data_IF_877346670062
#
_entry.id   IF_877346670062
#
_cell.length_a   1.000
_cell.length_b   1.000
_cell.length_c   1.000
_cell.angle_alpha   90.00
_cell.angle_beta   90.00
_cell.angle_gamma   90.00
#
_symmetry.space_group_name_H-M   'P 1'
#
loop_
_entity.id
_entity.type
_entity.pdbx_description
1 polymer ?
#
# COMPACT_ATOMS: atom_id res chain seq x y z
N UNK A 1 -26.14 4.03 -41.36
CA UNK A 1 -27.20 4.01 -39.97
C UNK A 1 -27.98 2.55 -39.93
N UNK A 2 -27.29 1.50 -39.00
CA UNK A 2 -28.33 0.70 -38.21
C UNK A 2 -28.14 0.68 -36.64
N UNK A 3 -29.00 1.69 -35.91
CA UNK A 3 -29.17 1.11 -34.28
C UNK A 3 -29.51 -0.14 -34.32
N UNK A 4 -28.71 -0.47 -33.35
CA UNK A 4 -29.50 -2.01 -32.54
C UNK A 4 -30.65 -1.32 -31.59
N UNK A 5 -31.21 -2.03 -31.31
CA UNK A 5 -32.22 -1.86 -30.05
C UNK A 5 -31.93 -3.12 -29.14
N UNK A 6 -31.48 -2.48 -27.67
CA UNK A 6 -31.31 -3.65 -27.10
C UNK A 6 -32.61 -4.28 -26.21
N UNK A 7 -33.42 -4.56 -26.50
CA UNK A 7 -34.60 -5.45 -25.77
C UNK A 7 -33.90 -5.96 -24.65
N UNK A 8 -34.41 -5.73 -23.35
CA UNK A 8 -34.17 -6.20 -22.12
C UNK A 8 -35.46 -7.18 -21.85
N UNK A 9 -35.04 -8.46 -21.75
CA UNK A 9 -35.44 -9.15 -21.30
C UNK A 9 -35.34 -9.85 -20.00
N UNK A 10 -36.30 -10.19 -19.24
CA UNK A 10 -35.84 -10.39 -17.60
C UNK A 10 -35.10 -11.91 -17.56
N UNK A 11 -34.43 -11.78 -16.56
CA UNK A 11 -33.67 -12.90 -15.84
C UNK A 11 -32.58 -13.70 -16.52
N UNK A 12 -32.01 -13.73 -17.73
CA UNK A 12 -30.84 -14.33 -18.51
C UNK A 12 -29.89 -13.36 -18.87
N UNK A 13 -28.90 -13.03 -19.03
CA UNK A 13 -27.75 -11.99 -19.97
C UNK A 13 -27.49 -13.27 -20.73
N UNK A 14 -27.78 -13.48 -21.69
CA UNK A 14 -26.95 -14.65 -22.91
C UNK A 14 -26.14 -13.83 -23.85
N UNK A 15 -24.93 -13.61 -23.12
CA UNK A 15 -23.87 -12.86 -23.93
C UNK A 15 -23.41 -13.82 -24.85
N UNK A 16 -24.40 -14.11 -26.65
CA UNK A 16 -23.48 -14.31 -27.74
C UNK A 16 -21.84 -13.95 -28.45
N UNK A 17 -20.98 -14.73 -28.32
CA UNK A 17 -19.59 -14.71 -28.47
C UNK A 17 -19.21 -13.48 -29.77
N UNK A 18 -19.09 -12.44 -29.52
CA UNK A 18 -18.25 -11.90 -30.82
C UNK A 18 -16.86 -12.13 -30.23
N UNK A 19 -15.71 -12.08 -31.14
CA UNK A 19 -14.45 -12.34 -30.86
C UNK A 19 -13.92 -11.22 -30.42
N UNK A 20 -13.42 -10.49 -29.08
CA UNK A 20 -13.20 -9.64 -28.70
C UNK A 20 -11.83 -9.60 -28.62
N UNK A 21 -10.61 -9.32 -28.69
CA UNK A 21 -9.25 -9.28 -28.18
C UNK A 21 -9.19 -9.81 -27.03
N UNK A 22 -8.22 -10.62 -26.63
CA UNK A 22 -8.18 -11.70 -24.99
C UNK A 22 -7.98 -9.94 -24.37
N UNK A 23 -7.12 -8.95 -24.52
CA UNK A 23 -6.74 -8.05 -24.03
C UNK A 23 -8.05 -7.03 -23.58
N UNK A 24 -8.84 -6.42 -24.00
CA UNK A 24 -10.25 -6.15 -23.45
C UNK A 24 -10.83 -7.11 -22.41
N UNK A 25 -10.80 -8.61 -23.00
CA UNK A 25 -11.55 -9.48 -21.67
C UNK A 25 -10.97 -9.36 -20.07
N UNK A 26 -9.47 -9.31 -19.95
CA UNK A 26 -8.85 -8.80 -18.75
C UNK A 26 -8.99 -7.94 -18.43
N UNK A 27 -9.43 -6.98 -18.96
CA UNK A 27 -9.92 -5.59 -18.33
C UNK A 27 -11.39 -4.92 -17.92
N UNK A 28 -12.10 -6.17 -19.10
CA UNK A 28 -13.65 -6.02 -18.51
C UNK A 28 -13.50 -7.20 -17.52
N UNK A 29 -13.00 -8.08 -16.81
CA UNK A 29 -13.07 -8.71 -15.59
C UNK A 29 -12.44 -7.99 -14.73
N UNK A 30 -11.70 -7.21 -13.87
CA UNK A 30 -11.62 -5.79 -13.50
C UNK A 30 -12.58 -5.19 -13.18
N UNK A 31 -12.90 -4.68 -14.22
CA UNK A 31 -14.01 -3.86 -13.69
C UNK A 31 -15.53 -4.02 -13.30
N UNK A 32 -15.74 -5.40 -14.10
CA UNK A 32 -17.41 -6.18 -14.14
C UNK A 32 -17.41 -7.29 -12.22
N UNK A 33 -16.37 -7.77 -12.20
CA UNK A 33 -16.44 -8.56 -10.62
C UNK A 33 -15.99 -7.96 -9.87
N UNK A 34 -14.73 -6.75 -9.82
CA UNK A 34 -14.48 -6.02 -8.33
C UNK A 34 -15.29 -4.37 -8.49
N UNK A 35 -16.15 -4.37 -9.09
CA UNK A 35 -17.16 -2.85 -9.52
C UNK A 35 -16.98 -2.30 -7.93
N UNK A 36 -17.96 -2.60 -6.80
CA UNK A 36 -18.61 -2.31 -6.01
C UNK A 36 -17.60 -1.84 -4.98
N UNK A 37 -16.58 -3.08 -4.42
CA UNK A 37 -16.12 -3.46 -3.69
C UNK A 37 -14.29 -2.56 -3.52
N UNK A 38 -14.38 -2.14 -5.49
CA UNK A 38 -13.07 -1.66 -5.81
C UNK A 38 -13.34 -0.13 -6.15
N UNK A 39 -14.49 0.48 -6.06
CA UNK A 39 -14.96 1.32 -5.95
C UNK A 39 -14.62 1.94 -4.45
N UNK A 40 -15.27 1.34 -3.50
CA UNK A 40 -15.44 1.41 -1.88
C UNK A 40 -13.79 1.71 -1.56
N UNK A 41 -13.37 1.15 -1.74
CA UNK A 41 -11.43 1.25 -1.47
C UNK A 41 -11.07 2.33 -2.05
N UNK A 42 -11.40 3.04 -3.49
CA UNK A 42 -11.07 3.77 -4.61
C UNK A 42 -11.65 4.85 -3.75
N UNK A 43 -12.70 5.12 -3.55
CA UNK A 43 -13.60 6.05 -2.35
C UNK A 43 -12.08 6.44 -1.28
N UNK A 44 -12.38 5.66 -0.82
CA UNK A 44 -11.07 5.58 1.08
C UNK A 44 -9.76 5.89 0.41
N UNK A 45 -9.51 5.50 -0.66
CA UNK A 45 -8.02 5.83 -0.82
C UNK A 45 -8.16 7.08 -1.41
N UNK A 46 -8.77 7.69 -2.33
CA UNK A 46 -9.10 9.00 -2.89
C UNK A 46 -9.20 9.98 -2.13
N UNK A 47 -9.88 9.67 -0.44
CA UNK A 47 -10.42 10.41 0.61
C UNK A 47 -8.81 10.72 1.00
N UNK A 48 -8.00 9.74 1.37
CA UNK A 48 -6.61 10.20 2.06
C UNK A 48 -5.70 10.75 1.11
N UNK A 49 -5.84 10.78 -0.27
CA UNK A 49 -5.26 11.05 -1.07
C UNK A 49 -5.41 12.89 -1.40
N UNK A 50 -6.54 13.01 -1.27
CA UNK A 50 -6.92 14.80 -1.23
C UNK A 50 -7.11 15.37 -0.03
N UNK A 51 -6.99 14.72 1.13
CA UNK A 51 -7.11 15.36 2.41
C UNK A 51 -5.83 15.52 3.09
N UNK A 52 -4.40 14.57 3.01
CA UNK A 52 -3.27 15.18 2.64
C UNK A 52 -2.27 15.14 1.73
N UNK A 53 -3.25 15.79 0.86
CA UNK A 53 -2.09 16.22 -0.95
C UNK A 53 -1.20 15.39 -1.00
N UNK A 54 -1.48 14.13 -1.20
CA UNK A 54 -0.22 12.46 -1.16
C UNK A 54 -0.24 13.06 -2.53
N UNK A 55 -0.39 13.24 -3.66
CA UNK A 55 -0.42 13.39 -5.00
C UNK A 55 -0.44 14.61 -5.51
N UNK A 56 0.46 15.02 -6.16
CA UNK A 56 0.82 16.55 -6.90
C UNK A 56 0.67 16.39 -8.51
N UNK A 57 0.97 17.18 -9.25
CA UNK A 57 1.02 17.21 -10.57
C UNK A 57 2.39 16.76 -11.36
N UNK A 58 2.58 15.53 -12.09
CA UNK A 58 3.58 15.67 -12.22
C UNK A 58 4.30 14.40 -11.51
N UNK A 59 4.10 13.89 -10.00
CA UNK A 59 4.36 12.87 -9.06
C UNK A 59 5.13 11.60 -10.38
N UNK A 60 5.96 11.25 -10.16
CA UNK A 60 6.69 10.01 -10.62
C UNK A 60 6.39 8.76 -8.47
N UNK A 61 5.74 7.89 -8.44
CA UNK A 61 5.33 7.71 -7.28
C UNK A 61 5.80 6.03 -7.67
N UNK A 62 6.70 5.45 -6.72
CA UNK A 62 7.16 4.12 -6.18
C UNK A 62 6.41 3.26 -5.46
N UNK A 63 5.41 2.72 -6.08
CA UNK A 63 4.90 1.53 -4.98
C UNK A 63 5.81 0.46 -4.55
N UNK A 64 5.96 0.51 -2.82
CA UNK A 64 6.53 -0.53 -2.35
C UNK A 64 5.89 -1.70 -2.28
N UNK A 65 6.38 -2.72 -3.08
CA UNK A 65 5.38 -4.45 -3.27
C UNK A 65 5.74 -5.18 -2.56
N UNK A 66 5.49 -5.78 -0.89
CA UNK A 66 5.86 -6.33 -0.62
C UNK A 66 5.90 -8.46 -1.26
N UNK A 67 4.87 -8.23 -2.04
CA UNK A 67 3.63 -9.69 -2.36
C UNK A 67 2.75 -9.91 -1.66
N UNK A 68 2.73 -8.94 -0.41
CA UNK A 68 1.60 -8.99 0.48
C UNK A 68 0.20 -8.31 0.12
N UNK A 69 -0.76 -8.93 0.77
CA UNK A 69 -2.14 -8.16 0.12
C UNK A 69 -2.60 -6.85 -0.12
N UNK A 70 -1.84 -6.08 1.24
CA UNK A 70 -1.92 -4.95 1.43
C UNK A 70 -1.17 -4.22 -0.08
N UNK A 71 0.34 -4.60 0.21
CA UNK A 71 1.03 -3.67 -0.97
C UNK A 71 0.19 -3.99 -1.98
N UNK A 72 -0.30 -4.97 -2.67
CA UNK A 72 -0.75 -5.51 -3.95
C UNK A 72 -2.03 -4.65 -3.86
N UNK A 73 -3.32 -4.51 -2.94
CA UNK A 73 -4.52 -3.71 -3.20
C UNK A 73 -3.81 -2.05 -3.20
N UNK A 74 -3.13 -2.04 -2.87
CA UNK A 74 -2.24 -0.60 -3.00
C UNK A 74 -2.24 -0.10 -4.46
N UNK A 75 -1.14 -1.50 -4.91
CA UNK A 75 -0.83 -0.88 -6.44
C UNK A 75 -1.97 -1.14 -7.44
N UNK A 76 -3.06 -2.10 -7.38
CA UNK A 76 -4.47 -1.84 -7.90
C UNK A 76 -4.95 -0.82 -7.54
N UNK A 77 -4.95 0.11 -6.45
CA UNK A 77 -5.46 0.96 -6.33
C UNK A 77 -5.41 2.40 -6.83
N UNK A 78 -4.08 2.31 -6.58
CA UNK A 78 -3.26 3.24 -7.45
C UNK A 78 -3.06 3.37 -9.00
N UNK A 79 -2.82 2.00 -9.60
CA UNK A 79 -3.10 1.80 -11.10
C UNK A 79 -4.72 2.31 -11.00
N UNK A 80 -5.61 1.75 -10.93
CA UNK A 80 -7.15 2.28 -11.19
C UNK A 80 -7.14 3.51 -10.96
N UNK A 81 -6.70 4.27 -10.18
CA UNK A 81 -6.96 5.83 -9.68
C UNK A 81 -6.06 6.85 -10.93
N UNK A 82 -5.17 6.09 -11.04
CA UNK A 82 -4.03 7.03 -12.20
C UNK A 82 -4.81 7.30 -13.28
N UNK A 83 -6.03 6.38 -13.70
CA UNK A 83 -6.93 7.02 -14.85
C UNK A 83 -7.82 7.78 -15.08
N UNK A 84 -8.01 7.79 -13.95
CA UNK A 84 -9.57 9.18 -13.34
C UNK A 84 -8.68 10.06 -12.70
N UNK A 85 -7.84 10.07 -11.97
CA UNK A 85 -7.55 11.21 -10.54
C UNK A 85 -6.85 12.25 -11.76
N UNK A 86 -7.73 13.33 -11.00
CA UNK A 86 -7.52 15.28 -11.67
C UNK A 86 -6.05 15.49 -12.16
N UNK A 87 -5.32 15.31 -11.30
CA UNK A 87 -3.50 15.46 -11.40
C UNK A 87 -3.01 13.87 -11.78
N UNK A 88 -2.20 14.15 -12.90
CA UNK A 88 -1.18 13.38 -13.68
C UNK A 88 -0.02 12.90 -13.52
N UNK A 89 0.47 11.69 -13.01
CA UNK A 89 1.15 11.21 -11.88
C UNK A 89 1.61 9.80 -12.75
N UNK A 90 3.35 9.37 -12.33
CA UNK A 90 3.22 8.22 -13.23
C UNK A 90 3.64 7.01 -11.93
N UNK A 91 3.62 5.81 -11.98
CA UNK A 91 3.84 5.07 -10.94
C UNK A 91 5.14 3.92 -11.29
N UNK A 92 5.58 3.39 -10.60
CA UNK A 92 6.81 2.40 -10.51
C UNK A 92 6.54 1.34 -9.62
N UNK A 93 6.54 0.16 -9.87
CA UNK A 93 6.51 -0.87 -8.81
C UNK A 93 8.07 -1.32 -8.16
N UNK A 94 8.45 -0.89 -6.53
CA UNK A 94 9.42 -1.39 -6.42
C UNK A 94 9.48 -2.71 -5.65
N UNK A 95 9.68 -3.85 -5.88
CA UNK A 95 10.11 -4.94 -5.18
C UNK A 95 11.63 -5.41 -4.49
N UNK A 96 11.65 -5.42 -3.24
CA UNK A 96 13.01 -5.32 -2.66
C UNK A 96 13.26 -7.08 -1.97
N UNK A 97 13.68 -8.25 -2.56
CA UNK A 97 13.82 -9.05 -2.59
C UNK A 97 14.86 -9.68 -1.45
N UNK A 98 14.64 -10.38 -0.40
CA UNK A 98 15.20 -10.30 0.77
C UNK A 98 16.52 -11.61 0.34
N UNK A 99 16.24 -12.40 -0.91
CA UNK A 99 16.67 -13.71 -1.03
C UNK A 99 16.67 -14.59 -0.06
N UNK A 100 15.21 -15.00 0.31
CA UNK A 100 15.52 -16.16 1.41
C UNK A 100 16.69 -17.07 1.30
N UNK A 101 16.92 -17.73 1.95
CA UNK A 101 17.66 -19.15 2.37
C UNK A 101 18.49 -19.16 0.69
N UNK A 102 19.12 -17.80 0.18
CA UNK A 102 19.64 -17.79 -0.86
C UNK A 102 18.88 -17.90 -2.35
N UNK A 103 17.88 -18.26 -2.21
CA UNK A 103 16.78 -18.27 -3.42
C UNK A 103 15.95 -16.59 -3.78
N UNK A 104 15.92 -16.72 -5.13
CA UNK A 104 15.37 -15.53 -5.55
C UNK A 104 13.96 -15.79 -5.44
N UNK A 105 12.56 -14.99 -4.93
CA UNK A 105 11.57 -15.03 -5.02
C UNK A 105 11.35 -14.74 -6.53
N UNK A 106 10.06 -15.62 -6.95
CA UNK A 106 9.44 -15.79 -8.33
C UNK A 106 8.28 -14.53 -8.20
N UNK A 107 8.51 -13.35 -8.97
CA UNK A 107 7.42 -12.25 -9.35
C UNK A 107 7.05 -12.44 -10.44
N UNK A 108 6.65 -13.35 -11.02
CA UNK A 108 6.39 -13.17 -12.44
C UNK A 108 4.83 -13.21 -12.48
N UNK A 109 3.78 -13.31 -11.38
CA UNK A 109 2.40 -13.00 -11.23
C UNK A 109 2.73 -11.73 -10.97
N UNK A 110 3.04 -11.46 -10.23
CA UNK A 110 3.31 -9.60 -10.17
C UNK A 110 3.63 -8.90 -10.79
N UNK A 111 4.39 -9.40 -11.51
CA UNK A 111 5.30 -8.59 -13.01
C UNK A 111 4.12 -8.63 -14.00
N UNK A 112 3.33 -9.67 -14.67
CA UNK A 112 2.21 -9.85 -15.32
C UNK A 112 0.76 -8.85 -14.66
N UNK A 113 0.63 -8.52 -13.67
CA UNK A 113 -0.46 -7.79 -13.14
C UNK A 113 -0.11 -6.32 -12.86
N UNK A 114 1.77 -6.15 -13.28
CA UNK A 114 2.06 -4.64 -13.26
C UNK A 114 1.89 -4.39 -14.71
N UNK A 115 1.84 -5.48 -15.78
CA UNK A 115 1.98 -5.13 -17.26
C UNK A 115 0.48 -4.70 -17.52
N UNK A 116 -0.70 -5.44 -16.57
CA UNK A 116 -1.98 -5.07 -17.17
C UNK A 116 -2.38 -3.74 -15.94
N UNK A 117 -1.90 -3.17 -15.39
CA UNK A 117 -1.66 -1.87 -14.80
C UNK A 117 -1.18 -1.19 -15.82
N UNK A 118 -0.13 -1.52 -16.55
CA UNK A 118 0.32 -0.47 -17.37
C UNK A 118 1.82 0.50 -16.16
N UNK A 119 2.43 -0.18 -15.26
CA UNK A 119 3.20 0.39 -14.59
C UNK A 119 4.54 -0.57 -14.78
N UNK A 120 5.21 -0.03 -14.68
CA UNK A 120 6.93 -0.15 -14.50
C UNK A 120 7.16 -0.87 -13.02
N UNK A 121 7.68 -2.58 -13.44
CA UNK A 121 7.85 -3.48 -12.38
C UNK A 121 9.55 -3.15 -12.09
N UNK A 122 10.26 -3.02 -10.89
CA UNK A 122 11.82 -2.73 -10.74
C UNK A 122 11.93 -3.69 -9.33
N UNK A 123 13.05 -4.84 -9.63
CA UNK A 123 13.21 -5.87 -8.76
C UNK A 123 14.24 -5.75 -8.48
N UNK A 124 14.62 -5.29 -6.87
CA UNK A 124 15.87 -5.34 -6.43
C UNK A 124 16.45 -6.36 -5.59
N UNK A 125 17.38 -7.34 -6.20
CA UNK A 125 17.68 -8.42 -5.04
C UNK A 125 18.88 -8.33 -4.77
N UNK A 126 18.44 -9.14 -3.26
CA UNK A 126 19.67 -8.77 -2.18
C UNK A 126 20.12 -9.84 -1.92
N UNK A 127 21.41 -9.48 -0.57
CA UNK A 127 21.90 -10.28 -0.08
C UNK A 127 21.38 -10.07 1.44
N UNK A 128 20.08 -10.03 2.03
CA UNK A 128 19.41 -9.48 3.11
C UNK A 128 19.69 -10.37 4.34
N UNK A 129 18.75 -11.55 3.92
CA UNK A 129 18.53 -13.09 4.21
C UNK A 129 19.61 -12.96 4.64
N UNK A 130 20.94 -13.57 4.15
CA UNK A 130 22.44 -13.75 4.64
C UNK A 130 22.55 -13.03 5.56
N UNK A 131 23.18 -12.07 5.04
CA UNK A 131 23.33 -10.40 6.01
C UNK A 131 23.10 -10.77 7.94
N UNK A 132 21.74 -10.57 7.57
CA UNK A 132 20.79 -11.11 8.64
C UNK A 132 20.83 -11.95 9.63
N UNK A 133 20.40 -12.94 9.25
CA UNK A 133 20.26 -14.56 9.48
C UNK A 133 21.66 -15.52 10.06
N UNK A 134 22.52 -15.09 8.92
CA UNK A 134 23.67 -15.98 8.49
C UNK A 134 25.35 -15.29 9.50
N UNK A 135 25.35 -13.60 8.53
CA UNK A 135 26.33 -13.33 9.01
C UNK A 135 26.66 -12.58 10.49
N UNK A 136 25.14 -11.82 10.56
CA UNK A 136 25.38 -10.93 11.69
C UNK A 136 24.50 -11.28 13.18
N UNK A 137 23.31 -12.32 12.47
CA UNK A 137 23.08 -13.59 13.93
C UNK A 137 22.08 -12.37 14.56
N UNK A 138 21.38 -11.64 14.11
CA UNK A 138 20.81 -9.87 14.84
C UNK A 138 19.81 -10.77 16.14
N UNK A 139 19.71 -10.34 16.91
CA UNK A 139 18.72 -10.91 17.87
C UNK A 139 17.42 -10.28 17.63
N UNK A 140 16.81 -9.26 17.22
CA UNK A 140 16.20 -8.99 16.19
C UNK A 140 16.06 -8.56 15.26
N UNK A 141 16.07 -9.45 14.35
CA UNK A 141 15.93 -9.88 12.87
C UNK A 141 15.07 -9.00 12.18
N UNK A 142 14.09 -9.08 12.70
CA UNK A 142 12.66 -8.22 12.18
C UNK A 142 12.68 -6.57 11.69
N UNK A 143 13.55 -6.25 12.97
CA UNK A 143 13.64 -4.55 12.69
C UNK A 143 15.17 -4.55 12.22
N UNK A 144 15.64 -5.54 12.11
CA UNK A 144 17.06 -4.72 11.08
C UNK A 144 16.55 -4.76 9.33
N UNK A 145 15.68 -6.01 9.56
CA UNK A 145 15.42 -6.57 7.96
C UNK A 145 14.52 -5.38 7.65
N UNK A 146 13.39 -4.88 8.41
CA UNK A 146 12.49 -3.70 8.17
C UNK A 146 13.25 -2.71 7.38
N UNK A 147 14.33 -2.18 8.24
CA UNK A 147 15.44 -0.70 8.34
C UNK A 147 16.17 -1.11 6.87
N UNK A 148 16.27 -2.06 6.88
CA UNK A 148 17.79 -2.21 5.84
C UNK A 148 16.33 -2.45 4.32
N UNK A 149 15.51 -3.41 4.04
CA UNK A 149 14.70 -3.12 3.00
C UNK A 149 13.78 -1.79 3.02
N UNK A 150 14.03 -0.90 3.64
CA UNK A 150 12.93 0.56 3.64
C UNK A 150 14.78 1.25 3.45
N UNK A 151 15.54 1.26 3.60
CA UNK A 151 16.57 1.75 2.87
C UNK A 151 16.56 1.81 1.38
N UNK A 152 17.29 0.28 0.79
CA UNK A 152 17.12 -0.14 -0.46
C UNK A 152 16.19 0.54 -1.36
N UNK A 153 14.79 0.30 -0.63
CA UNK A 153 13.47 0.23 -1.76
C UNK A 153 13.45 2.34 -1.69
N UNK A 154 14.13 2.74 -0.41
CA UNK A 154 13.91 4.57 -0.68
C UNK A 154 15.40 4.76 -1.94
N UNK A 155 16.74 4.04 -2.25
CA UNK A 155 17.59 4.23 -2.96
C UNK A 155 17.31 3.43 -4.40
N UNK A 156 16.00 2.70 -4.29
CA UNK A 156 15.68 2.07 -5.76
C UNK A 156 14.68 2.95 -6.13
N UNK A 157 14.12 3.60 -5.46
CA UNK A 157 12.93 4.40 -5.70
C UNK A 157 14.00 5.90 -6.18
N UNK A 158 14.65 6.69 -5.70
CA UNK A 158 15.38 7.40 -6.54
C UNK A 158 16.41 7.64 -7.38
N UNK A 159 16.78 6.13 -7.74
CA UNK A 159 17.52 5.72 -8.86
C UNK A 159 16.30 5.68 -10.22
N UNK A 160 15.05 5.46 -10.03
CA UNK A 160 14.15 5.32 -10.96
C UNK A 160 13.10 6.43 -11.17
N UNK A 161 13.82 7.72 -10.53
CA UNK A 161 13.59 8.77 -10.88
C UNK A 161 11.95 9.23 -10.03
N UNK A 162 11.76 7.95 -8.78
CA UNK A 162 10.44 8.50 -8.42
C UNK A 162 10.48 9.56 -7.18
N UNK A 163 9.84 10.66 -6.41
CA UNK A 163 9.62 11.45 -5.91
C UNK A 163 9.11 11.09 -4.85
N UNK A 164 8.40 10.43 -4.99
CA UNK A 164 7.16 9.55 -3.27
C UNK A 164 7.56 8.13 -3.70
N UNK A 165 7.41 7.63 -2.70
CA UNK A 165 6.83 6.38 -2.28
C UNK A 165 5.60 6.10 -1.22
N UNK A 166 4.84 4.69 -2.18
CA UNK A 166 3.84 4.61 -1.75
C UNK A 166 3.68 3.56 -1.24
N UNK A 167 3.57 3.39 0.47
CA UNK A 167 3.75 1.67 0.99
C UNK A 167 2.02 1.61 1.70
N UNK A 168 1.92 0.14 1.82
CA UNK A 168 0.75 -0.09 1.86
C UNK A 168 0.36 -0.76 3.01
N UNK A 169 0.69 0.92 4.17
CA UNK A 169 -0.22 1.06 5.61
C UNK A 169 -1.61 1.18 5.72
N UNK A 170 -2.12 0.52 6.24
CA UNK A 170 -4.07 0.47 6.35
C UNK A 170 -4.00 1.40 7.60
N UNK A 171 -5.23 1.17 8.10
CA UNK A 171 -5.87 1.57 9.44
C UNK A 171 -5.49 0.67 10.70
N UNK A 172 -5.46 -0.79 10.63
CA UNK A 172 -5.54 -1.13 11.50
C UNK A 172 -3.84 -1.57 11.76
N UNK A 173 -2.85 -1.40 10.91
CA UNK A 173 -1.49 -0.82 10.80
C UNK A 173 -1.26 0.11 12.21
N UNK A 174 -2.40 1.53 11.88
CA UNK A 174 -2.16 2.75 12.27
C UNK A 174 -2.86 2.33 13.79
N UNK A 175 -3.64 1.54 14.40
CA UNK A 175 -4.07 1.55 15.18
C UNK A 175 -2.92 0.31 16.36
N UNK A 176 -2.58 -0.69 15.46
CA UNK A 176 -1.57 -1.25 15.96
C UNK A 176 -0.51 -0.26 16.48
N UNK A 177 -0.06 0.28 15.95
CA UNK A 177 1.50 1.40 15.65
C UNK A 177 1.35 2.48 16.92
N UNK A 178 0.21 2.90 16.88
CA UNK A 178 -0.83 3.87 18.12
C UNK A 178 -0.52 2.88 19.49
N UNK A 179 -1.23 1.76 19.59
CA UNK A 179 -1.04 0.65 21.11
C UNK A 179 0.19 0.26 21.23
N UNK A 180 1.20 0.05 20.30
CA UNK A 180 2.93 -0.62 20.73
C UNK A 180 3.31 0.99 21.12
N UNK A 181 3.06 2.30 20.23
CA UNK A 181 3.97 3.34 21.05
C UNK A 181 3.50 3.75 22.57
N UNK A 182 2.52 3.59 22.80
CA UNK A 182 1.73 3.76 23.89
C UNK A 182 1.84 2.89 25.27
N UNK A 183 1.66 1.42 24.81
CA UNK A 183 1.75 0.49 25.76
C UNK A 183 3.31 0.14 26.02
N UNK A 184 4.27 0.20 25.03
CA UNK A 184 5.60 -0.38 25.46
C UNK A 184 6.14 0.49 25.04
N UNK A 185 6.47 2.15 24.80
CA UNK A 185 7.34 2.90 24.69
C UNK A 185 6.83 4.67 25.28
N UNK A 186 5.20 4.39 26.03
CA UNK A 186 4.85 5.35 26.49
C UNK A 186 4.88 6.51 25.64
N UNK A 187 4.22 6.47 25.16
CA UNK A 187 4.33 7.49 23.81
C UNK A 187 2.73 7.72 22.96
N UNK A 188 1.87 8.77 22.83
CA UNK A 188 0.99 9.15 22.17
C UNK A 188 1.50 9.34 20.71
N UNK A 189 0.99 8.34 20.22
CA UNK A 189 2.05 8.39 18.35
C UNK A 189 1.47 7.55 17.41
N UNK A 190 1.82 8.10 16.49
CA UNK A 190 1.64 6.80 15.44
C UNK A 190 2.60 7.11 14.32
N UNK A 191 2.53 6.87 12.67
CA UNK A 191 3.68 7.03 11.71
C UNK A 191 2.68 8.29 10.90
N UNK A 192 2.98 9.27 10.52
CA UNK A 192 2.36 9.97 9.56
C UNK A 192 1.37 9.74 8.54
N UNK A 193 0.96 9.92 7.54
CA UNK A 193 0.07 9.63 6.62
C UNK A 193 1.21 10.16 5.39
N UNK A 194 1.22 10.80 5.50
CA UNK A 194 2.93 11.74 4.55
C UNK A 194 3.87 11.91 5.80
N UNK A 195 5.36 11.74 4.76
CA UNK A 195 6.38 11.74 5.77
C UNK A 195 7.30 12.09 4.82
N UNK A 196 8.29 13.49 4.83
CA UNK A 196 9.21 13.82 4.35
C UNK A 196 10.78 13.30 4.71
N UNK A 197 11.23 12.89 4.26
CA UNK A 197 12.62 11.87 4.34
C UNK A 197 13.75 13.25 4.11
N UNK A 198 14.27 14.21 4.52
CA UNK A 198 14.95 14.97 3.97
C UNK A 198 16.56 14.56 3.78
N UNK A 199 17.06 13.89 4.24
CA UNK A 199 18.09 12.83 4.14
C UNK A 199 18.45 12.26 2.69
N UNK A 200 16.92 11.74 1.83
CA UNK A 200 17.02 10.81 0.66
C UNK A 200 16.15 12.07 0.09
N UNK A 201 15.46 13.36 0.19
CA UNK A 201 14.73 14.17 -0.49
C UNK A 201 13.65 13.06 -1.43
N UNK A 202 12.88 12.21 -0.65
CA UNK A 202 11.67 11.47 -0.55
C UNK A 202 10.56 11.55 -0.31
N UNK A 203 8.75 11.87 -0.39
CA UNK A 203 8.25 12.04 0.30
C UNK A 203 7.55 10.33 0.55
N UNK A 204 7.64 9.87 1.56
CA UNK A 204 6.32 8.73 1.83
C UNK A 204 4.92 9.35 1.81
N UNK A 205 4.09 8.03 1.56
CA UNK A 205 2.98 8.23 1.71
C UNK A 205 2.05 7.17 2.01
N UNK A 206 0.99 6.73 2.35
CA UNK A 206 -0.24 5.95 2.71
C UNK A 206 -1.36 6.23 2.32
N UNK A 207 -1.52 6.01 1.09
CA UNK A 207 -3.15 6.05 0.61
C UNK A 207 -3.96 5.01 1.08
N UNK A 208 -3.65 4.16 1.74
CA UNK A 208 -4.81 2.79 2.93
C UNK A 208 -5.02 3.18 4.11
N UNK A 209 -4.48 4.87 4.53
CA UNK A 209 -4.77 4.85 5.67
C UNK A 209 -6.37 4.99 6.32
N UNK A 210 -7.34 4.81 5.37
CA UNK A 210 -8.90 4.55 5.83
C UNK A 210 -9.42 3.71 5.35
N UNK A 211 -8.59 2.47 4.86
CA UNK A 211 -8.97 1.03 4.52
C UNK A 211 -8.28 0.61 5.69
N UNK A 212 -9.46 -0.30 5.69
CA UNK A 212 -9.31 -1.49 7.14
C UNK A 212 -8.40 -2.75 6.31
N UNK A 213 -7.80 -3.75 6.73
CA UNK A 213 -7.33 -4.85 6.37
C UNK A 213 -8.27 -6.00 6.06
N UNK A 214 -9.26 -5.78 6.58
CA UNK A 214 -10.84 -6.87 6.43
C UNK A 214 -11.26 -6.13 4.72
N UNK A 215 -11.18 -4.85 4.24
CA UNK A 215 -11.02 -4.64 2.85
C UNK A 215 -10.13 -4.36 2.40
N UNK A 216 -8.81 -4.26 2.66
CA UNK A 216 -7.74 -5.31 1.52
C UNK A 216 -8.03 -6.68 1.72
N UNK A 217 -8.23 -7.29 2.43
CA UNK A 217 -8.46 -9.04 2.78
C UNK A 217 -9.10 -9.68 1.24
N UNK A 218 -10.82 -8.74 1.72
CA UNK A 218 -11.32 -9.10 0.93
C UNK A 218 -11.39 -8.87 -0.72
N UNK A 219 -10.96 -7.59 -0.78
CA UNK A 219 -10.15 -6.96 -2.49
C UNK A 219 -9.66 -8.21 -2.71
N UNK A 220 -8.37 -8.21 -2.47
CA UNK A 220 -7.16 -9.79 -2.72
C UNK A 220 -7.90 -10.84 -3.45
N UNK A 221 -9.01 -11.18 -2.16
CA UNK A 221 -9.40 -12.43 -2.44
C UNK A 221 -10.31 -11.86 -4.07
N UNK A 222 -11.27 -10.92 -4.19
CA UNK A 222 -11.99 -10.64 -5.25
C UNK A 222 -10.97 -10.84 -6.49
N UNK A 223 -10.05 -10.15 -6.27
CA UNK A 223 -9.16 -9.51 -7.85
C UNK A 223 -8.29 -10.68 -8.24
N UNK A 224 -8.65 -11.74 -6.89
CA UNK A 224 -7.46 -12.81 -7.47
C UNK A 224 -6.04 -12.57 -7.32
N UNK A 225 -5.35 -11.65 -6.49
CA UNK A 225 -4.62 -10.91 -6.44
C UNK A 225 -3.39 -12.11 -6.33
N UNK A 226 -2.04 -11.85 -6.85
CA UNK A 226 -0.84 -12.85 -6.71
C UNK A 226 0.03 -12.42 -5.83
N UNK A 227 -0.81 -13.14 -4.03
CA UNK A 227 -0.01 -13.05 -2.93
C UNK A 227 1.01 -13.90 -2.55
N UNK A 228 2.38 -13.29 -2.24
CA UNK A 228 3.69 -14.24 -2.28
C UNK A 228 3.32 -14.74 -0.88
N UNK A 229 3.38 -15.49 -0.34
CA UNK A 229 4.00 -16.20 1.46
C UNK A 229 5.26 -15.76 1.65
N UNK A 230 5.21 -14.94 2.37
CA UNK A 230 6.96 -15.16 2.76
C UNK A 230 7.51 -16.48 3.81
N UNK A 231 8.54 -16.68 3.11
CA UNK A 231 9.01 -17.81 3.81
C UNK A 231 10.24 -17.23 4.74
N UNK A 232 9.71 -16.21 5.66
CA UNK A 232 10.51 -16.03 6.47
C UNK A 232 10.43 -16.55 7.89
N UNK A 233 11.50 -16.84 8.47
CA UNK A 233 11.64 -17.92 9.51
C UNK A 233 11.53 -17.14 10.81
N UNK A 234 11.20 -15.79 10.90
CA UNK A 234 11.20 -14.87 11.78
C UNK A 234 9.19 -14.61 12.10
N UNK A 235 8.43 -15.07 11.28
CA UNK A 235 7.24 -14.15 10.89
C UNK A 235 6.68 -15.07 12.10
N UNK A 236 5.65 -14.18 12.83
CA UNK A 236 4.36 -14.54 13.91
C UNK A 236 5.27 -13.98 14.96
N UNK A 237 4.38 -14.43 16.06
CA UNK A 237 4.70 -14.02 17.68
C UNK A 237 5.46 -12.62 17.73
N UNK A 238 5.07 -11.60 17.46
CA UNK A 238 5.56 -10.19 17.28
C UNK A 238 5.02 -9.57 18.15
N UNK A 239 5.15 -7.84 18.79
CA UNK A 239 4.90 -7.21 19.69
C UNK A 239 3.50 -6.75 18.90
N UNK A 240 3.73 -6.83 17.60
CA UNK A 240 2.32 -6.11 16.68
C UNK A 240 1.76 -6.87 16.77
N UNK A 241 1.56 -8.53 16.92
CA UNK A 241 0.23 -9.35 16.94
C UNK A 241 -0.57 -9.39 18.29
N UNK A 242 0.41 -8.70 19.16
CA UNK A 242 -0.04 -8.49 20.58
C UNK A 242 -0.51 -7.48 20.41
N UNK A 243 -0.36 -6.08 20.24
CA UNK A 243 -0.95 -4.95 19.64
C UNK A 243 -2.49 -5.25 18.92
N UNK A 244 -2.36 -6.12 17.97
CA UNK A 244 -3.56 -6.22 16.98
C UNK A 244 -4.92 -7.26 18.19
N UNK A 245 -4.51 -8.19 18.68
CA UNK A 245 -4.97 -8.69 19.44
C UNK A 245 -5.69 -8.07 20.50
N UNK A 246 -5.47 -7.27 21.41
CA UNK A 246 -5.34 -6.23 21.65
C UNK A 246 -6.47 -4.91 21.38
N UNK A 247 -6.52 -4.51 20.07
CA UNK A 247 -6.73 -3.45 19.39
C UNK A 247 -8.84 -4.16 19.10
N UNK A 248 -8.32 -5.51 19.01
CA UNK A 248 -9.65 -6.40 18.39
C UNK A 248 -10.31 -6.99 19.40
N UNK A 249 -9.98 -6.84 20.83
CA UNK A 249 -11.06 -6.82 22.14
C UNK A 249 -11.42 -5.46 22.68
N UNK A 250 -10.64 -4.71 22.54
CA UNK A 250 -11.15 -3.49 22.92
C UNK A 250 -12.46 -2.61 22.04
N UNK A 251 -12.72 -3.49 20.51
CA UNK A 251 -13.41 -3.07 19.30
C UNK A 251 -14.63 -4.40 19.83
N UNK A 252 -14.13 -5.21 20.31
CA UNK A 252 -15.69 -6.04 20.43
C UNK A 252 -16.42 -5.08 21.97
N UNK A 253 -15.34 -4.31 22.49
CA UNK A 253 -15.95 -3.97 23.75
C UNK A 253 -16.82 -2.97 23.77
N UNK A 254 -16.30 -2.08 22.85
CA UNK A 254 -16.58 -0.47 22.88
C UNK A 254 -17.08 0.01 21.53
N UNK A 255 -16.97 -0.64 20.62
CA UNK A 255 -17.65 -0.90 19.34
C UNK A 255 -16.33 0.52 18.57
N UNK A 256 -16.00 0.35 17.05
CA UNK A 256 -15.17 1.16 16.51
C UNK A 256 -14.53 2.08 17.03
N UNK A 257 -13.43 1.19 17.84
CA UNK A 257 -12.51 1.71 18.13
C UNK A 257 -11.09 2.76 17.58
N UNK A 258 -11.13 1.81 16.08
CA UNK A 258 -10.42 1.78 14.93
C UNK A 258 -10.52 3.18 14.41
N UNK A 259 -11.43 3.44 14.39
CA UNK A 259 -12.26 4.88 13.86
C UNK A 259 -12.01 5.95 14.84
N UNK A 260 -12.60 5.56 16.27
CA UNK A 260 -11.89 6.54 17.33
C UNK A 260 -10.57 6.86 17.20
N UNK A 261 -9.64 5.92 17.38
CA UNK A 261 -8.21 6.13 17.60
C UNK A 261 -7.67 7.05 15.90
N UNK A 262 -8.49 6.95 15.06
CA UNK A 262 -8.13 7.45 13.89
C UNK A 262 -7.91 9.15 13.82
N UNK A 263 -9.56 9.33 14.30
CA UNK A 263 -10.59 10.36 14.62
C UNK A 263 -9.34 11.13 15.69
N UNK A 264 -9.23 10.45 16.81
CA UNK A 264 -8.58 11.27 17.72
C UNK A 264 -7.07 11.58 17.55
N UNK A 265 -6.35 10.99 16.68
CA UNK A 265 -4.92 11.63 16.04
C UNK A 265 -5.33 12.84 14.84
N UNK A 266 -6.63 12.62 14.32
CA UNK A 266 -6.40 13.74 13.57
C UNK A 266 -7.24 15.11 14.16
N UNK A 267 -8.01 14.72 14.70
CA UNK A 267 -8.38 16.24 15.80
C UNK A 267 -7.46 16.52 16.40
N UNK A 268 -6.19 15.97 16.87
CA UNK A 268 -5.40 16.92 17.67
C UNK A 268 -4.29 16.63 17.17
N UNK A 269 -4.02 16.31 16.07
CA UNK A 269 -2.93 16.76 14.45
C UNK A 269 -1.50 15.98 15.07
N UNK A 270 -1.78 14.96 15.93
CA UNK A 270 -0.68 14.08 16.18
C UNK A 270 0.42 13.47 15.36
N UNK A 271 1.61 13.59 15.05
CA UNK A 271 2.75 13.29 13.93
C UNK A 271 2.00 13.83 12.97
N UNK A 272 1.78 14.70 13.16
CA UNK A 272 1.54 14.79 11.48
C UNK A 272 0.16 14.01 11.27
N UNK A 273 -0.46 14.18 11.73
CA UNK A 273 -2.25 13.36 11.24
C UNK A 273 -2.66 14.90 11.07
N UNK A 274 -2.36 15.62 9.67
CA UNK A 274 -2.93 17.14 9.96
C UNK A 274 -2.98 17.29 8.60
N UNK A 275 -4.44 18.11 7.64
CA UNK A 275 -4.28 18.47 6.49
C UNK A 275 -3.50 19.41 5.82
N UNK A 276 -2.28 20.28 6.75
CA UNK A 276 -1.41 20.91 6.32
C UNK A 276 -0.23 20.22 4.86
N UNK A 277 -0.16 21.56 4.11
CA UNK A 277 0.82 21.02 3.02
C UNK A 277 1.58 20.63 3.25
N UNK A 278 1.93 19.05 2.72
CA UNK A 278 3.22 18.39 2.80
C UNK A 278 4.67 19.48 2.66
N UNK A 279 4.54 20.37 1.35
CA UNK A 279 5.55 21.15 0.74
C UNK A 279 6.03 22.07 2.43
N UNK A 280 5.08 22.28 3.14
CA UNK A 280 6.18 23.30 4.56
C UNK A 280 6.59 22.15 4.94
N UNK A 281 6.77 20.85 5.03
CA UNK A 281 7.73 20.00 5.87
C UNK A 281 9.04 19.51 5.08
N UNK A 282 9.12 20.09 4.18
CA UNK A 282 10.13 20.17 3.07
C UNK A 282 11.06 21.80 3.81
N UNK A 283 10.29 22.89 3.95
CA UNK A 283 10.78 23.95 4.00
C UNK A 283 11.47 23.75 5.86
N UNK A 284 10.43 23.09 6.85
CA UNK A 284 11.48 23.05 8.21
C UNK A 284 12.40 22.50 8.20
N UNK A 285 12.66 21.39 7.38
CA UNK A 285 13.94 20.33 7.59
C UNK A 285 15.19 21.03 6.58
N UNK A 286 15.11 22.25 5.94
CA UNK A 286 16.52 22.68 5.74
C UNK A 286 17.16 23.47 6.86
N UNK A 287 17.75 23.49 7.62
CA UNK A 287 18.48 24.13 8.33
C UNK A 287 18.81 25.02 7.56
N UNK A 288 18.48 26.21 8.44
CA UNK A 288 18.97 27.64 7.78
C UNK A 288 20.36 28.14 7.68
N UNK A 289 21.02 28.75 6.54
CA UNK A 289 22.18 28.95 6.19
C UNK A 289 22.31 30.12 7.02
#
# INVERSE_FOLDING_TARGET
>A
RHLAKVEVASSSLVIRSIPFPHRLFALMRFFVFGGDFLNELLSLVRKAVDKYRMIEEGDCIAVGVSGGKDSLCLLAALGELKRFYPKKFTLKAIMVDPCFFGNPTDYSEITELCRRLYIEPVIKTTQLYEIIFQVRKESNPCSMCARMRRGILHDAARAAGCNKIALGHNTDDAVETFFMNLLQGGKIGCFQPVTYLSRKDITMIRPLIYVSERQTENLSKKLNLPIIKSPCPADGNTAREQAKLFAKDLDKTYGKVYEKIIGALERRRIDGWTDEDPSKLRRKSKPGT
#
